data_IF_450617302840
#
_entry.id   IF_450617302840
#
_cell.length_a   1.000
_cell.length_b   1.000
_cell.length_c   1.000
_cell.angle_alpha   90.00
_cell.angle_beta   90.00
_cell.angle_gamma   90.00
#
_symmetry.space_group_name_H-M   'P 1'
#
loop_
_entity.id
_entity.type
_entity.pdbx_description
1 polymer ?
#
# COMPACT_ATOMS: atom_id res chain seq x y z
N UNK A 1 -9.79 16.98 -7.37
CA UNK A 1 -10.41 17.57 -6.26
C UNK A 1 -9.23 17.91 -5.54
N UNK A 2 -9.32 19.00 -4.75
CA UNK A 2 -8.39 19.13 -3.84
C UNK A 2 -8.12 18.57 -2.52
N UNK A 3 -6.90 18.01 -2.09
CA UNK A 3 -6.58 17.02 -1.18
C UNK A 3 -7.15 17.70 0.57
N UNK A 4 -7.80 16.73 0.64
CA UNK A 4 -8.30 17.80 2.33
C UNK A 4 -7.21 17.69 3.53
N UNK A 5 -6.53 18.50 4.38
CA UNK A 5 -5.52 19.27 5.29
C UNK A 5 -5.66 17.92 5.83
N UNK A 6 -6.67 16.98 6.53
CA UNK A 6 -6.38 15.84 7.02
C UNK A 6 -5.40 14.94 6.60
N UNK A 7 -5.91 14.49 5.01
CA UNK A 7 -5.44 13.31 4.32
C UNK A 7 -3.80 14.22 3.85
N UNK A 8 -3.50 15.57 3.68
CA UNK A 8 -2.26 15.65 3.85
C UNK A 8 -1.34 15.41 5.43
N UNK A 9 -1.67 16.09 6.54
CA UNK A 9 -1.36 15.92 7.87
C UNK A 9 -1.27 14.51 7.86
N UNK A 10 -2.08 13.53 8.06
CA UNK A 10 -1.84 11.93 8.23
C UNK A 10 -0.48 11.38 7.33
N UNK A 11 -0.77 11.32 6.16
CA UNK A 11 0.16 11.62 5.42
C UNK A 11 2.29 11.63 5.32
N UNK A 12 1.62 12.76 6.02
CA UNK A 12 2.68 13.78 6.86
C UNK A 12 3.49 12.66 7.48
N UNK A 13 2.13 12.29 8.50
CA UNK A 13 3.17 11.57 9.79
C UNK A 13 3.56 10.03 9.42
N UNK A 14 2.73 9.68 8.47
CA UNK A 14 3.13 8.53 7.59
C UNK A 14 4.59 8.87 7.33
N UNK A 15 4.83 9.59 6.44
CA UNK A 15 6.34 9.72 5.78
C UNK A 15 7.51 9.62 6.99
N UNK A 16 6.76 10.35 7.98
CA UNK A 16 8.08 10.65 9.12
C UNK A 16 8.10 9.22 9.99
N UNK A 17 7.19 8.23 10.19
CA UNK A 17 7.09 6.88 10.50
C UNK A 17 8.20 6.26 9.18
N UNK A 18 7.74 6.58 8.23
CA UNK A 18 8.37 5.45 7.10
C UNK A 18 10.21 5.94 7.48
N UNK A 19 10.17 7.10 7.24
CA UNK A 19 11.58 8.00 7.53
C UNK A 19 12.44 7.62 8.62
N UNK A 20 11.89 7.90 9.98
CA UNK A 20 12.44 7.13 11.39
C UNK A 20 12.53 5.56 10.92
N UNK A 21 11.89 4.76 10.21
CA UNK A 21 11.85 3.77 10.09
C UNK A 21 13.09 2.96 9.45
N UNK A 22 13.34 3.68 7.98
CA UNK A 22 14.68 2.88 7.52
C UNK A 22 15.59 4.21 7.35
N UNK A 23 15.85 5.06 8.52
CA UNK A 23 17.07 5.73 8.43
C UNK A 23 17.10 6.15 7.71
N UNK A 24 16.79 6.99 6.47
CA UNK A 24 17.09 7.78 5.65
C UNK A 24 15.68 8.58 5.36
N UNK A 25 15.84 9.88 4.55
CA UNK A 25 14.62 10.70 3.87
C UNK A 25 14.67 10.32 2.58
N UNK A 26 13.43 10.10 2.51
CA UNK A 26 13.28 10.04 0.68
C UNK A 26 13.16 10.63 -0.45
N UNK A 27 13.34 10.52 -1.46
CA UNK A 27 13.08 11.34 -2.57
C UNK A 27 11.94 11.31 -3.19
N UNK A 28 11.08 11.76 -3.60
CA UNK A 28 10.00 12.03 -4.68
C UNK A 28 10.54 11.74 -6.05
N UNK A 29 9.97 10.74 -6.67
CA UNK A 29 10.28 10.12 -7.93
C UNK A 29 9.86 10.59 -8.95
N UNK A 30 8.92 11.26 -9.08
CA UNK A 30 8.44 12.49 -9.84
C UNK A 30 7.48 13.85 -9.31
N UNK A 31 8.16 14.64 -10.37
CA UNK A 31 7.08 16.18 -9.60
C UNK A 31 5.82 15.87 -9.16
N UNK A 32 4.58 15.08 -10.42
CA UNK A 32 3.43 14.67 -10.46
C UNK A 32 3.24 13.73 -9.46
N UNK A 33 3.70 13.05 -8.97
CA UNK A 33 3.29 11.98 -8.31
C UNK A 33 4.30 12.42 -6.56
N UNK A 34 3.29 13.69 -5.92
CA UNK A 34 4.04 13.37 -4.13
C UNK A 34 3.82 12.19 -3.36
N UNK A 35 3.09 11.93 -3.48
CA UNK A 35 2.93 10.61 -2.71
C UNK A 35 3.37 9.28 -2.99
N UNK A 36 4.66 9.75 -4.10
CA UNK A 36 5.53 8.53 -4.26
C UNK A 36 7.12 8.46 -4.24
N UNK A 37 8.01 8.07 -3.32
CA UNK A 37 8.84 8.14 -2.86
C UNK A 37 9.61 7.15 -3.00
N UNK A 38 11.08 7.08 -3.25
CA UNK A 38 12.21 6.58 -3.07
C UNK A 38 13.51 6.52 -2.39
N UNK A 39 14.06 5.58 -1.74
CA UNK A 39 15.44 5.92 -0.84
C UNK A 39 16.25 6.59 -2.07
N UNK A 40 17.46 7.48 -1.39
CA UNK A 40 18.79 7.53 -2.03
C UNK A 40 19.39 6.85 -2.92
N UNK A 41 19.34 5.50 -2.95
CA UNK A 41 19.87 4.32 -3.59
C UNK A 41 18.79 3.72 -4.85
N UNK A 42 17.85 4.44 -4.51
CA UNK A 42 16.77 3.50 -5.76
C UNK A 42 16.31 2.33 -5.26
N UNK A 43 17.27 1.63 -3.97
CA UNK A 43 16.56 0.53 -4.30
C UNK A 43 15.24 0.03 -3.27
N UNK A 44 14.83 1.30 -2.43
CA UNK A 44 13.34 0.76 -1.83
C UNK A 44 12.35 2.15 -2.87
N UNK A 45 11.45 1.69 -2.78
CA UNK A 45 10.16 2.47 -3.41
C UNK A 45 9.06 2.29 -2.53
N UNK A 46 8.19 3.56 -1.98
CA UNK A 46 7.06 3.10 -1.04
C UNK A 46 6.22 4.12 -1.86
N UNK A 47 4.96 4.08 -2.03
CA UNK A 47 3.89 4.92 -2.40
C UNK A 47 2.81 5.03 -1.48
N UNK A 48 2.36 6.40 -0.80
CA UNK A 48 1.27 6.15 0.38
C UNK A 48 -0.31 6.91 -0.23
N UNK A 49 -1.00 6.26 0.02
CA UNK A 49 -2.43 6.89 -0.44
C UNK A 49 -3.25 6.87 0.65
N UNK A 50 -4.21 7.66 0.56
CA UNK A 50 -5.22 8.20 1.95
C UNK A 50 -6.61 7.53 1.26
N UNK A 51 -7.15 7.24 2.11
CA UNK A 51 -9.08 7.10 1.97
C UNK A 51 -9.31 7.58 3.29
N UNK A 52 -10.79 7.59 3.24
CA UNK A 52 -11.30 8.02 4.81
C UNK A 52 -12.50 6.71 4.64
N UNK A 53 -13.00 6.47 6.08
CA UNK A 53 -13.76 5.27 6.33
C UNK A 53 -14.60 5.20 4.78
N UNK A 54 -14.66 3.71 4.44
CA UNK A 54 -15.76 3.07 3.57
C UNK A 54 -15.11 3.73 1.79
N UNK A 55 -14.36 4.80 1.53
CA UNK A 55 -14.12 5.51 0.21
C UNK A 55 -12.82 4.33 -0.10
N UNK A 56 -13.49 4.20 -1.37
CA UNK A 56 -12.17 3.78 -2.70
C UNK A 56 -10.70 4.17 -2.58
N UNK A 57 -9.95 3.62 -2.51
CA UNK A 57 -8.65 3.53 -2.74
C UNK A 57 -8.96 3.44 -4.92
N UNK A 58 -8.34 4.67 -5.50
CA UNK A 58 -8.42 4.51 -6.57
C UNK A 58 -6.59 4.34 -7.12
N UNK A 59 -5.87 4.40 -6.26
CA UNK A 59 -4.47 5.50 -6.78
C UNK A 59 -3.54 4.44 -6.79
N UNK A 60 -3.78 3.05 -7.52
CA UNK A 60 -3.16 1.73 -7.49
C UNK A 60 -2.87 1.81 -8.84
N UNK A 61 -2.67 2.30 -9.93
CA UNK A 61 -2.21 1.91 -11.45
C UNK A 61 -1.67 0.78 -11.73
N UNK A 62 -2.11 0.28 -13.00
CA UNK A 62 -1.00 -1.11 -13.61
C UNK A 62 -0.21 -0.35 -13.85
N UNK A 63 0.28 0.92 -14.71
CA UNK A 63 1.36 1.22 -14.73
C UNK A 63 2.48 1.40 -13.84
N UNK A 64 2.00 1.60 -12.69
CA UNK A 64 2.51 2.41 -11.45
C UNK A 64 3.05 0.57 -10.72
N UNK A 65 2.35 0.02 -10.49
CA UNK A 65 2.30 -1.61 -9.81
C UNK A 65 4.11 -2.10 -10.27
N UNK A 66 3.79 -1.89 -12.20
CA UNK A 66 4.64 -2.51 -12.92
C UNK A 66 6.01 -1.92 -12.66
N UNK A 67 6.12 -0.78 -12.47
CA UNK A 67 7.26 -0.02 -12.27
C UNK A 67 8.06 -0.13 -10.41
N UNK A 68 7.06 -0.55 -9.68
CA UNK A 68 6.97 -0.51 -8.00
C UNK A 68 7.98 -2.08 -8.20
N UNK A 69 7.28 -2.84 -9.04
CA UNK A 69 8.18 -4.17 -8.84
C UNK A 69 9.37 -4.01 -9.91
N UNK A 70 9.54 -3.22 -10.10
CA UNK A 70 11.45 -2.88 -10.74
C UNK A 70 12.39 -3.11 -9.48
N UNK A 71 11.75 -2.17 -8.47
CA UNK A 71 12.48 -2.10 -7.03
C UNK A 71 12.86 -3.38 -6.47
N UNK A 72 14.01 -3.26 -5.72
CA UNK A 72 14.37 -4.55 -4.64
C UNK A 72 13.49 -4.80 -3.56
N UNK A 73 12.84 -3.08 -3.18
CA UNK A 73 11.90 -3.51 -2.26
C UNK A 73 10.44 -2.27 -2.73
N UNK A 74 9.58 -2.64 -2.83
CA UNK A 74 8.50 -1.58 -3.42
C UNK A 74 7.43 -1.79 -2.62
N UNK A 75 6.92 -0.84 -1.62
CA UNK A 75 5.76 -1.06 -0.96
C UNK A 75 4.48 -0.28 -1.05
N UNK A 76 2.93 -0.25 -1.00
CA UNK A 76 2.09 0.71 -1.43
C UNK A 76 1.70 0.38 0.36
N UNK A 77 1.50 2.04 0.82
CA UNK A 77 0.85 1.99 2.47
C UNK A 77 -0.34 2.78 1.91
N UNK A 78 -1.79 2.30 2.57
CA UNK A 78 -2.75 2.67 2.60
C UNK A 78 -2.99 3.15 3.67
N UNK A 79 -3.68 4.55 3.71
CA UNK A 79 -3.70 5.15 5.17
C UNK A 79 -5.45 5.33 5.44
N UNK A 80 -5.94 4.51 6.36
CA UNK A 80 -7.47 4.65 6.84
C UNK A 80 -7.88 5.38 7.28
N UNK A 81 -7.87 6.94 6.96
CA UNK A 81 -8.51 7.94 8.32
C UNK A 81 -7.02 8.61 8.68
N UNK A 82 -6.11 7.31 9.57
CA UNK A 82 -5.14 8.21 10.26
C UNK A 82 -4.18 6.53 10.36
N UNK A 83 -2.87 7.68 10.51
CA UNK A 83 -1.37 7.34 10.29
C UNK A 83 -1.11 6.42 11.35
N UNK A 84 -2.14 5.64 12.65
CA UNK A 84 -2.35 4.37 13.52
C UNK A 84 -3.38 3.97 12.72
N UNK A 85 -3.77 3.85 11.78
CA UNK A 85 -4.03 2.92 10.50
C UNK A 85 -4.10 2.68 9.25
N UNK A 86 -2.62 2.33 8.71
CA UNK A 86 -2.01 2.54 7.87
C UNK A 86 -1.96 1.00 7.65
N UNK A 87 -1.85 0.24 6.40
CA UNK A 87 -1.59 -1.43 6.04
C UNK A 87 -0.19 -0.83 4.80
N UNK A 88 0.31 -1.57 5.27
CA UNK A 88 2.13 -1.21 4.77
C UNK A 88 2.08 -3.16 3.48
N UNK A 89 1.72 -2.51 2.13
CA UNK A 89 1.59 -3.82 2.02
C UNK A 89 2.56 -3.61 0.82
N UNK A 90 3.80 -5.01 0.64
CA UNK A 90 4.57 -4.93 -0.34
C UNK A 90 3.90 -5.20 -1.81
N UNK A 91 4.47 -4.45 -3.05
CA UNK A 91 4.18 -4.36 -4.41
C UNK A 91 3.94 -5.89 -4.46
N UNK A 92 5.33 -7.18 -4.25
CA UNK A 92 5.06 -7.93 -5.10
C UNK A 92 3.30 -8.73 -3.89
N UNK A 93 2.89 -8.52 -2.81
CA UNK A 93 2.02 -8.63 -2.39
C UNK A 93 0.57 -8.36 -2.87
N UNK A 94 0.75 -6.80 -3.66
CA UNK A 94 -0.22 -6.24 -4.51
C UNK A 94 -0.53 -6.87 -5.65
N UNK A 95 0.37 -7.11 -6.31
CA UNK A 95 0.28 -7.91 -7.93
C UNK A 95 -0.58 -9.12 -7.50
N UNK A 96 0.11 -9.82 -6.45
CA UNK A 96 -0.67 -11.28 -6.34
C UNK A 96 -2.44 -10.54 -6.34
N UNK A 97 -2.39 -9.77 -4.85
CA UNK A 97 -4.06 -9.31 -4.37
C UNK A 97 -4.69 -9.10 -5.45
N UNK A 98 -4.42 -8.26 -6.83
CA UNK A 98 -5.13 -7.85 -7.78
C UNK A 98 -4.68 -8.37 -9.46
N UNK A 99 -4.09 -9.75 -9.05
CA UNK A 99 -4.47 -10.28 -10.50
C UNK A 99 -5.54 -11.02 -11.52
N UNK A 100 -6.86 -11.14 -10.51
CA UNK A 100 -7.57 -11.72 -10.91
C UNK A 100 -8.69 -11.02 -11.37
N UNK A 101 -8.12 -9.47 -10.51
CA UNK A 101 -9.42 -8.19 -10.69
C UNK A 101 -8.86 -7.08 -12.55
N UNK A 102 -10.16 -6.85 -12.84
CA UNK A 102 -10.43 -6.30 -13.79
C UNK A 102 -10.30 -4.70 -13.57
N UNK A 103 -8.99 -4.00 -13.60
CA UNK A 103 -8.66 -2.79 -13.72
C UNK A 103 -9.87 -2.19 -14.47
N UNK A 104 -10.25 -0.80 -14.01
CA UNK A 104 -11.21 0.16 -14.26
C UNK A 104 -11.42 1.50 -14.41
N UNK A 105 -11.51 1.86 -15.79
CA UNK A 105 -11.46 3.24 -16.13
C UNK A 105 -10.05 3.27 -16.15
N UNK A 106 -9.08 3.99 -16.22
CA UNK A 106 -7.59 4.53 -16.48
C UNK A 106 -6.53 3.23 -15.78
N UNK A 107 -7.02 2.09 -16.28
CA UNK A 107 -6.23 1.30 -15.81
C UNK A 107 -6.26 1.39 -14.01
N UNK A 108 -7.13 1.58 -13.62
CA UNK A 108 -7.13 1.73 -11.87
C UNK A 108 -7.68 0.46 -11.14
N UNK A 109 -6.63 0.15 -10.32
CA UNK A 109 -7.40 -1.10 -9.39
C UNK A 109 -8.44 -0.37 -8.32
N UNK A 110 -9.77 -0.42 -8.69
CA UNK A 110 -10.17 -0.17 -7.74
C UNK A 110 -10.58 -1.41 -6.08
N UNK A 111 -9.84 -0.55 -5.24
CA UNK A 111 -9.89 -1.27 -3.57
C UNK A 111 -10.43 -1.03 -2.89
N UNK A 112 -11.43 -1.45 -2.12
CA UNK A 112 -12.23 -0.91 -1.06
C UNK A 112 -11.72 -1.60 0.40
N UNK A 113 -11.10 -0.78 1.28
CA UNK A 113 -10.63 -1.87 2.32
C UNK A 113 -11.89 -1.69 3.41
N UNK A 114 -12.12 -2.62 3.72
CA UNK A 114 -13.48 -3.01 4.99
C UNK A 114 -12.45 -3.84 5.95
N UNK A 115 -13.38 -3.26 7.10
CA UNK A 115 -13.33 -4.06 8.32
C UNK A 115 -14.14 -4.95 8.85
N UNK A 116 -13.79 -5.97 9.40
CA UNK A 116 -14.25 -7.36 9.45
C UNK A 116 -13.96 -7.76 11.11
N UNK A 117 -14.88 -8.47 11.49
CA UNK A 117 -14.38 -9.08 13.04
C UNK A 117 -12.97 -9.61 13.54
N UNK A 118 -12.71 -10.16 11.96
CA UNK A 118 -11.43 -10.93 11.76
C UNK A 118 -10.52 -10.28 11.11
N UNK A 119 -10.44 -8.65 10.93
CA UNK A 119 -9.59 -7.98 10.69
C UNK A 119 -9.47 -7.18 9.19
N UNK A 120 -8.92 -6.60 8.89
CA UNK A 120 -9.06 -6.12 7.39
C UNK A 120 -9.01 -6.50 5.92
N UNK A 121 -9.94 -6.49 5.48
CA UNK A 121 -9.99 -7.28 3.92
C UNK A 121 -10.18 -6.20 2.84
N UNK A 122 -9.80 -6.20 1.64
CA UNK A 122 -10.39 -5.51 0.33
C UNK A 122 -11.58 -6.21 0.25
N UNK A 123 -12.69 -5.18 -0.24
CA UNK A 123 -14.24 -6.06 -0.62
C UNK A 123 -13.81 -6.49 -1.93
N UNK A 124 -13.18 -6.12 -2.68
CA UNK A 124 -12.75 -7.03 -4.24
C UNK A 124 -12.21 -8.48 -4.05
N UNK A 125 -11.56 -8.45 -3.06
CA UNK A 125 -10.48 -9.78 -3.05
C UNK A 125 -10.78 -10.40 -1.70
N UNK A 126 -11.70 -10.64 -1.17
CA UNK A 126 -12.50 -11.50 0.08
C UNK A 126 -11.40 -12.12 0.74
N UNK A 127 -10.39 -13.25 -0.18
CA UNK A 127 -10.04 -14.01 0.23
C UNK A 127 -8.58 -14.03 1.03
N UNK A 128 -8.46 -12.84 1.22
CA UNK A 128 -7.20 -12.19 1.50
C UNK A 128 -7.26 -11.49 3.23
N UNK A 129 -6.32 -11.90 4.30
CA UNK A 129 -6.89 -10.92 5.13
C UNK A 129 -5.68 -10.07 5.44
N UNK A 130 -5.65 -8.73 5.87
CA UNK A 130 -4.94 -7.87 4.95
C UNK A 130 -4.04 -7.57 7.05
N UNK A 131 -4.66 -7.98 7.91
CA UNK A 131 -3.97 -7.56 9.55
C UNK A 131 -2.91 -7.81 10.21
N UNK A 132 -1.86 -8.61 8.92
CA UNK A 132 -0.12 -8.90 9.09
C UNK A 132 0.05 -7.73 8.58
N UNK A 133 -0.07 -6.65 7.55
CA UNK A 133 -0.03 -5.36 7.15
C UNK A 133 -0.07 -4.27 7.87
N UNK A 134 -1.18 -4.42 8.95
CA UNK A 134 -1.59 -3.08 9.98
C UNK A 134 -0.50 -2.56 10.84
N UNK A 135 0.05 -1.32 10.67
CA UNK A 135 0.97 -0.51 11.47
C UNK A 135 2.36 -1.61 11.41
N UNK A 136 3.02 -2.32 10.13
CA UNK A 136 3.64 -3.21 10.16
C UNK A 136 5.09 -2.42 9.65
N UNK A 137 5.41 -1.31 9.97
CA UNK A 137 6.53 -0.67 9.25
C UNK A 137 8.13 -1.22 9.52
N UNK A 138 7.92 -2.12 10.12
CA UNK A 138 9.21 -2.92 10.03
C UNK A 138 9.59 -3.98 8.75
N UNK A 139 8.25 -4.10 8.49
CA UNK A 139 8.61 -4.51 6.50
C UNK A 139 9.59 -3.56 6.18
N UNK A 140 9.22 -2.86 5.86
CA UNK A 140 10.55 -1.43 5.37
C UNK A 140 11.81 -1.86 5.46
N UNK A 141 12.24 -2.51 6.62
CA UNK A 141 13.55 -2.89 6.70
C UNK A 141 13.62 -4.12 6.37
N UNK A 142 12.89 -4.93 6.69
CA UNK A 142 13.10 -6.32 6.75
C UNK A 142 13.15 -7.09 6.00
N UNK A 143 12.02 -6.92 4.69
CA UNK A 143 11.21 -7.20 3.89
C UNK A 143 12.62 -7.97 2.47
N UNK A 144 12.18 -8.86 2.15
CA UNK A 144 13.05 -9.62 0.99
C UNK A 144 11.97 -10.13 0.07
N UNK A 145 12.37 -9.60 -0.74
CA UNK A 145 11.04 -10.26 -2.67
C UNK A 145 10.91 -11.61 -2.58
N UNK A 146 11.29 -12.30 -2.08
CA UNK A 146 11.48 -14.01 -1.85
C UNK A 146 10.28 -14.59 -1.37
N UNK A 147 9.56 -14.77 -2.85
CA UNK A 147 7.75 -15.55 -2.69
C UNK A 147 7.69 -15.34 -1.31
N UNK A 148 6.83 -14.76 -0.82
CA UNK A 148 6.12 -14.92 0.56
C UNK A 148 4.77 -14.61 0.55
N UNK A 149 4.92 -16.45 1.40
CA UNK A 149 3.77 -17.03 1.43
C UNK A 149 2.77 -16.88 2.54
N UNK A 150 2.48 -15.62 2.27
CA UNK A 150 1.48 -14.60 3.38
C UNK A 150 0.54 -14.98 3.16
N UNK A 151 -0.32 -15.23 1.82
CA UNK A 151 -1.36 -14.81 1.19
C UNK A 151 -2.08 -16.26 0.49
N UNK A 152 -1.87 -17.60 1.48
CA UNK A 152 -2.88 -18.75 1.37
C UNK A 152 -3.51 -19.11 2.93
N UNK A 153 -4.24 -18.24 3.67
CA UNK A 153 -5.22 -19.29 3.98
C UNK A 153 -6.92 -18.72 3.05
N UNK A 154 -6.77 -19.65 2.69
CA UNK A 154 -8.29 -19.76 2.16
C UNK A 154 -8.80 -20.85 2.69
N UNK A 155 -9.49 -20.19 3.58
CA UNK A 155 -10.56 -21.25 4.10
C UNK A 155 -11.43 -21.48 3.21
N UNK A 156 -11.41 -22.80 2.74
CA UNK A 156 -12.17 -23.50 1.80
C UNK A 156 -13.73 -23.12 2.70
N UNK A 157 -15.30 -22.27 1.86
CA UNK A 157 -16.29 -22.87 2.25
C UNK A 157 -16.68 -24.10 2.44
N UNK A 158 -17.36 -24.74 3.62
CA UNK A 158 -17.63 -25.71 3.51
C UNK A 158 -19.13 -25.62 3.58
#
# INVERSE_FOLDING_TARGET
MAESELAKQEKQEVWKRIEKTVGFTMRQVAPRRKDWRESPSGELSVFVTFSKDSQLFYDVQCGDLQQWLGYKRAFVVFVMGTCEEALIIPAQCMKELVKDLTPKGREEYKLHIIRTGTGYKFREVPGHNLKPFLNNYGLLRNYYSTTVNFCVTTTRPQ
#
